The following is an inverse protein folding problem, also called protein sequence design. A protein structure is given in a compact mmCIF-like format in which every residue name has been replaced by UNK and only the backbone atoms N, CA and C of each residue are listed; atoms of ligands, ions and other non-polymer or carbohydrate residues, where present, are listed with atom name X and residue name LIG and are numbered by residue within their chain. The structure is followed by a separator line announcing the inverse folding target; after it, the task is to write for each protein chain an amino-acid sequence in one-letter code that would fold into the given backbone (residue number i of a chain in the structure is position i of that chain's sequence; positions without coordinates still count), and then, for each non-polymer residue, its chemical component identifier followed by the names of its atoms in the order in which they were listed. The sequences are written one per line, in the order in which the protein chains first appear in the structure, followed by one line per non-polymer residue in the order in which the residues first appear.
data_IF_891727801737
#
_entry.id   IF_891727801737
#
_cell.length_a   1.000
_cell.length_b   1.000
_cell.length_c   1.000
_cell.angle_alpha   90.00
_cell.angle_beta   90.00
_cell.angle_gamma   90.00
#
_symmetry.space_group_name_H-M   'P 1'
#
loop_
_entity.id
_entity.type
_entity.pdbx_description
1 polymer ?
#
# COMPACT_ATOMS: atom_id res chain seq x y z
N UNK A 1 -6.45 25.98 7.37
CA UNK A 1 -6.68 26.41 6.08
C UNK A 1 -7.67 25.34 5.10
N UNK A 2 -8.38 25.74 5.01
CA UNK A 2 -9.93 25.05 4.26
C UNK A 2 -9.22 24.89 3.01
N UNK A 3 -8.50 23.99 2.67
CA UNK A 3 -8.28 23.64 0.72
C UNK A 3 -9.28 23.55 -0.15
N UNK A 4 -9.99 24.79 -0.44
CA UNK A 4 -11.07 24.32 -1.40
C UNK A 4 -10.54 23.73 -2.87
N UNK A 5 -11.04 22.63 -2.75
CA UNK A 5 -10.44 21.47 -3.86
C UNK A 5 -10.59 22.54 -5.55
N UNK A 6 -9.81 22.88 -5.65
CA UNK A 6 -9.67 23.44 -7.39
C UNK A 6 -10.05 22.37 -8.03
N UNK A 7 -10.52 21.96 -9.41
CA UNK A 7 -10.83 21.38 -10.51
C UNK A 7 -9.24 21.34 -10.91
N UNK A 8 -8.90 22.28 -11.09
CA UNK A 8 -7.97 22.21 -12.25
C UNK A 8 -6.78 21.34 -11.29
N UNK A 9 -6.38 21.89 -10.44
CA UNK A 9 -5.34 20.83 -9.57
C UNK A 9 -5.78 19.65 -9.77
N UNK A 10 -7.15 19.34 -9.28
CA UNK A 10 -7.48 17.54 -9.71
C UNK A 10 -6.82 16.83 -10.94
N UNK A 11 -7.43 17.62 -11.96
CA UNK A 11 -6.63 17.04 -13.57
C UNK A 11 -5.83 17.12 -13.37
N UNK A 12 -5.04 18.41 -13.12
CA UNK A 12 -3.29 18.14 -12.80
C UNK A 12 -2.81 16.40 -12.39
N UNK A 13 -3.26 16.28 -11.22
CA UNK A 13 -3.39 15.64 -10.44
C UNK A 13 -3.30 13.95 -11.00
N UNK A 14 -4.76 14.26 -11.67
CA UNK A 14 -4.91 12.85 -12.60
C UNK A 14 -3.63 12.64 -13.87
N UNK A 15 -3.65 13.71 -14.60
CA UNK A 15 -2.66 13.93 -15.25
C UNK A 15 -0.94 13.51 -15.04
N UNK A 16 -0.83 13.56 -13.98
CA UNK A 16 0.28 13.35 -13.36
C UNK A 16 0.47 11.61 -12.85
N UNK A 17 -0.69 11.32 -12.45
CA UNK A 17 -0.49 9.95 -11.74
C UNK A 17 -0.48 9.03 -13.21
N UNK A 18 -1.15 9.56 -14.14
CA UNK A 18 -1.48 8.37 -15.30
C UNK A 18 0.03 8.83 -16.29
N UNK A 19 0.91 9.92 -16.23
CA UNK A 19 1.78 9.93 -16.66
C UNK A 19 2.53 8.89 -15.68
N UNK A 20 2.43 8.93 -14.55
CA UNK A 20 4.03 8.06 -13.23
C UNK A 20 3.50 6.80 -13.92
N UNK A 21 1.99 6.29 -13.86
CA UNK A 21 1.73 5.15 -14.33
C UNK A 21 2.21 4.37 -15.63
N UNK A 22 1.83 5.52 -16.14
CA UNK A 22 2.38 4.97 -17.65
C UNK A 22 4.12 4.90 -18.08
N UNK A 23 4.81 5.45 -17.16
CA UNK A 23 6.35 5.39 -17.33
C UNK A 23 6.67 3.98 -16.67
N UNK A 24 5.95 3.67 -15.31
CA UNK A 24 6.28 2.63 -14.53
C UNK A 24 5.89 1.22 -15.11
N UNK A 25 4.69 1.65 -15.80
CA UNK A 25 4.38 0.26 -16.96
C UNK A 25 5.33 0.34 -17.98
N UNK A 26 6.27 0.92 -18.52
CA UNK A 26 7.24 1.34 -19.42
C UNK A 26 8.50 0.52 -18.96
N UNK A 27 9.23 -0.63 -19.52
CA UNK A 27 10.65 -0.95 -18.84
C UNK A 27 11.65 0.09 -19.64
N UNK A 28 11.68 0.97 -20.65
CA UNK A 28 12.39 1.39 -21.36
C UNK A 28 12.89 2.66 -20.77
N UNK A 29 11.51 3.01 -19.61
CA UNK A 29 11.75 4.17 -19.09
C UNK A 29 11.64 4.92 -17.85
N UNK A 30 12.04 3.43 -17.09
CA UNK A 30 12.52 2.95 -15.66
C UNK A 30 13.47 4.03 -15.40
N UNK A 31 14.89 3.76 -16.01
CA UNK A 31 16.42 4.78 -15.63
C UNK A 31 15.81 5.97 -15.58
N UNK A 32 14.84 6.69 -16.50
CA UNK A 32 14.72 8.01 -16.44
C UNK A 32 14.23 8.32 -15.03
N UNK A 33 12.88 7.68 -15.31
CA UNK A 33 11.53 7.95 -14.19
C UNK A 33 12.57 7.96 -12.91
N UNK A 34 13.18 6.81 -12.43
CA UNK A 34 13.63 6.07 -11.22
C UNK A 34 14.70 7.83 -11.00
N UNK A 35 15.61 8.22 -11.67
CA UNK A 35 16.05 9.31 -11.86
C UNK A 35 15.30 10.76 -11.55
N UNK A 36 14.19 10.67 -12.23
CA UNK A 36 13.75 12.18 -11.84
C UNK A 36 12.50 11.89 -11.13
N UNK A 37 12.08 10.97 -10.61
CA UNK A 37 10.87 10.38 -9.47
C UNK A 37 11.13 11.49 -8.86
N UNK A 38 9.88 11.54 -7.90
CA UNK A 38 9.16 13.33 -7.05
C UNK A 38 9.92 12.59 -5.70
N UNK A 39 10.72 13.61 -5.27
CA UNK A 39 10.96 13.30 -3.76
C UNK A 39 9.55 14.06 -2.57
N UNK A 40 9.32 13.23 -1.69
CA UNK A 40 8.23 13.99 -1.25
C UNK A 40 8.31 12.62 0.33
N UNK A 41 8.67 13.62 1.72
CA UNK A 41 8.85 13.01 2.99
C UNK A 41 7.53 12.37 2.89
N UNK A 42 6.95 11.24 3.59
CA UNK A 42 5.70 11.29 4.33
C UNK A 42 5.33 11.76 5.16
N UNK A 43 3.88 12.23 4.42
CA UNK A 43 2.78 12.60 6.14
C UNK A 43 3.06 11.48 6.81
N UNK A 44 3.56 11.20 8.19
CA UNK A 44 3.60 9.93 9.10
C UNK A 44 1.90 10.33 10.13
N UNK A 45 1.64 11.35 10.02
CA UNK A 45 0.79 11.86 10.89
C UNK A 45 -0.57 11.39 10.26
N UNK A 46 -1.14 11.62 9.07
CA UNK A 46 -2.50 10.93 8.13
C UNK A 46 -2.45 9.40 8.34
N UNK A 47 -0.96 8.64 8.13
CA UNK A 47 -1.32 7.39 8.12
C UNK A 47 -1.49 6.77 9.82
N UNK A 48 -1.24 7.56 10.57
CA UNK A 48 -0.76 6.76 12.11
C UNK A 48 -2.74 7.24 12.34
N UNK A 49 -3.31 8.38 11.79
CA UNK A 49 -4.37 8.77 12.49
C UNK A 49 -5.63 7.67 11.37
N UNK A 50 -5.47 7.05 10.32
CA UNK A 50 -6.05 6.51 9.66
C UNK A 50 -5.88 4.86 10.23
N UNK A 51 -4.65 4.30 10.66
CA UNK A 51 -4.15 3.51 10.93
C UNK A 51 -5.34 3.31 12.63
N UNK A 52 -5.17 4.20 13.43
CA UNK A 52 -6.01 3.83 14.35
C UNK A 52 -7.55 4.12 14.62
N UNK A 53 -7.51 5.26 13.49
CA UNK A 53 -8.92 5.39 13.43
C UNK A 53 -9.93 3.69 13.13
N UNK A 54 -9.22 3.28 11.90
CA UNK A 54 -9.54 2.45 10.68
C UNK A 54 -9.75 0.91 11.75
N UNK A 55 -8.48 0.87 12.44
CA UNK A 55 -8.69 -0.07 13.45
C UNK A 55 -9.76 -0.46 14.83
N UNK A 56 -9.59 0.99 15.54
CA UNK A 56 -10.71 1.42 15.99
C UNK A 56 -12.09 0.75 15.65
N UNK A 57 -12.48 1.08 14.31
CA UNK A 57 -14.47 1.14 13.43
C UNK A 57 -14.09 -0.54 13.51
N UNK A 58 -13.23 -0.75 12.51
CA UNK A 58 -13.28 -2.19 12.57
C UNK A 58 -13.57 -3.53 14.06
N UNK A 59 -12.68 -2.72 14.65
CA UNK A 59 -13.14 -3.80 16.20
C UNK A 59 -14.32 -3.53 16.79
N UNK A 60 -14.72 -1.60 17.02
CA UNK A 60 -15.75 -1.51 17.63
C UNK A 60 -16.91 -1.56 16.79
N UNK A 61 -16.74 -0.45 15.69
CA UNK A 61 -18.28 -0.43 15.38
C UNK A 61 -19.11 -1.78 14.73
N UNK A 62 -18.72 -2.90 14.37
CA UNK A 62 -19.43 -4.12 14.34
C UNK A 62 -20.36 -4.77 15.07
N UNK A 63 -19.97 -4.46 16.31
CA UNK A 63 -20.86 -4.00 17.68
C UNK A 63 -22.31 -3.52 17.55
N UNK A 64 -21.78 -2.07 17.60
CA UNK A 64 -22.79 -1.38 17.12
C UNK A 64 -24.07 -1.16 15.64
N UNK A 65 -23.37 -2.13 14.66
CA UNK A 65 -23.94 -1.45 13.55
C UNK A 65 -25.12 -2.76 13.04
N UNK A 66 -24.39 -4.09 14.40
CA UNK A 66 -25.64 -5.20 14.33
C UNK A 66 -25.30 -6.32 12.59
N UNK A 67 -24.11 -6.04 12.42
CA UNK A 67 -23.86 -6.63 11.32
C UNK A 67 -24.61 -5.95 9.74
N UNK A 68 -24.43 -4.94 9.52
CA UNK A 68 -25.09 -3.52 9.12
C UNK A 68 -23.08 -3.76 8.24
N UNK A 69 -22.51 -4.29 7.56
CA UNK A 69 -21.32 -4.66 6.60
C UNK A 69 -21.03 -3.03 5.66
N UNK A 70 -22.40 -2.75 4.85
CA UNK A 70 -22.36 -1.96 4.00
C UNK A 70 -21.56 -0.12 4.94
N UNK A 71 -22.50 -0.31 5.89
CA UNK A 71 -22.39 1.14 6.73
C UNK A 71 -20.36 0.63 7.52
N UNK A 72 -20.39 -0.04 7.72
CA UNK A 72 -19.20 -0.65 8.57
C UNK A 72 -17.78 -0.11 7.45
N UNK A 73 -18.62 -0.72 6.19
CA UNK A 73 -17.25 0.05 4.84
C UNK A 73 -17.66 1.49 4.42
N UNK A 74 -18.90 2.28 4.56
CA UNK A 74 -19.05 3.54 4.32
C UNK A 74 -18.11 4.51 5.47
N UNK A 75 -18.21 3.73 6.81
CA UNK A 75 -16.93 4.72 7.74
C UNK A 75 -15.82 4.57 7.47
N UNK A 76 -15.03 3.60 6.88
CA UNK A 76 -13.82 3.03 6.68
C UNK A 76 -13.47 4.10 5.32
N UNK A 77 -14.57 3.85 4.60
CA UNK A 77 -14.03 5.29 3.33
C UNK A 77 -14.19 6.06 3.74
N UNK A 78 -14.67 7.06 4.69
CA UNK A 78 -15.20 8.14 5.36
C UNK A 78 -14.04 8.33 6.16
N UNK A 79 -13.24 7.62 7.00
CA UNK A 79 -12.08 7.85 7.15
C UNK A 79 -10.96 7.82 6.24
N UNK A 80 -11.11 6.91 4.96
CA UNK A 80 -10.27 7.40 3.70
C UNK A 80 -9.73 8.26 3.32
N UNK A 81 -11.08 9.26 2.77
CA UNK A 81 -11.12 10.47 2.21
C UNK A 81 -10.42 11.38 3.34
N UNK A 82 -10.84 11.21 4.46
CA UNK A 82 -10.10 12.42 5.30
C UNK A 82 -8.51 12.11 5.52
N UNK A 83 -8.13 11.05 5.27
CA UNK A 83 -6.98 11.21 5.35
C UNK A 83 -5.86 11.33 4.49
N UNK A 84 -7.13 10.89 3.31
CA UNK A 84 -6.32 11.76 1.55
C UNK A 84 -6.28 13.37 1.78
N UNK A 85 -7.28 13.71 2.30
CA UNK A 85 -7.19 15.38 2.71
C UNK A 85 -6.32 15.86 3.12
N UNK A 86 -5.16 15.09 4.49
CA UNK A 86 -4.33 15.54 5.14
C UNK A 86 -3.07 15.05 4.73
N UNK A 87 -2.97 14.39 3.71
CA UNK A 87 -1.78 13.39 2.84
C UNK A 87 -1.10 14.53 2.02
N UNK A 88 -0.40 13.53 1.18
CA UNK A 88 0.42 14.44 0.03
C UNK A 88 0.49 13.50 -1.38
N UNK A 89 0.34 13.85 -2.66
CA UNK A 89 0.16 13.07 -3.33
C UNK A 89 0.79 11.67 -3.56
N UNK A 90 2.21 11.52 -2.91
CA UNK A 90 2.55 10.40 -3.00
C UNK A 90 2.02 9.24 -2.01
N UNK A 91 1.62 9.85 -0.54
CA UNK A 91 0.65 9.13 0.22
C UNK A 91 -0.75 9.00 0.05
N UNK A 92 -1.28 9.62 -1.26
CA UNK A 92 -2.49 9.27 -1.45
C UNK A 92 -2.61 8.51 -2.37
N UNK A 93 -1.82 8.46 -3.03
CA UNK A 93 -1.71 7.81 -4.31
C UNK A 93 -1.44 6.11 -3.56
N UNK A 94 -0.92 5.90 -2.49
CA UNK A 94 -0.45 4.83 -1.73
C UNK A 94 -1.75 4.42 -1.42
N UNK A 95 -2.01 4.87 -0.46
CA UNK A 95 -3.80 4.93 0.12
C UNK A 95 -4.54 4.39 -0.39
N UNK A 96 -4.50 4.94 -1.96
CA UNK A 96 -5.52 4.63 -2.70
C UNK A 96 -5.10 3.61 -3.48
N UNK A 97 -4.17 2.64 -3.94
CA UNK A 97 -3.82 1.67 -4.24
C UNK A 97 -3.86 0.44 -3.32
N UNK A 98 -3.35 0.86 -2.03
CA UNK A 98 -3.71 -0.29 -1.01
C UNK A 98 -5.30 -0.27 -0.65
N UNK A 99 -6.31 0.82 -1.08
CA UNK A 99 -7.49 0.92 -0.62
C UNK A 99 -8.11 -0.25 -2.23
N UNK A 100 -7.37 -0.32 -3.50
CA UNK A 100 -8.12 -1.21 -4.38
C UNK A 100 -7.96 -2.53 -3.94
N UNK A 101 -6.72 -3.07 -3.22
CA UNK A 101 -6.43 -4.53 -2.39
C UNK A 101 -7.37 -4.91 -1.30
N UNK A 102 -8.19 -3.70 -0.46
CA UNK A 102 -8.91 -4.36 0.40
C UNK A 102 -10.45 -4.25 -0.12
N UNK A 103 -10.59 -3.57 -1.21
CA UNK A 103 -11.70 -3.66 -2.08
C UNK A 103 -12.05 -4.72 -2.51
N UNK A 104 -10.83 -5.45 -3.38
CA UNK A 104 -10.80 -7.36 -3.89
C UNK A 104 -10.97 -7.89 -2.80
N UNK A 105 -10.90 -8.34 -1.64
CA UNK A 105 -11.09 -9.32 -0.42
C UNK A 105 -12.63 -8.82 -0.15
N UNK A 106 -13.27 -6.92 -0.03
CA UNK A 106 -14.24 -7.40 0.26
C UNK A 106 -15.36 -8.12 -0.55
N UNK A 107 -15.32 -7.85 -1.65
CA UNK A 107 -15.64 -8.19 -3.05
C UNK A 107 -16.01 -9.80 -3.13
N UNK A 108 -15.27 -10.34 -2.65
CA UNK A 108 -14.79 -12.26 -2.33
C UNK A 108 -15.69 -12.48 -1.52
N UNK A 109 -15.81 -11.83 -0.38
CA UNK A 109 -17.01 -11.91 0.45
C UNK A 109 -18.38 -11.49 0.17
N UNK A 110 -18.76 -10.61 -0.74
CA UNK A 110 -20.03 -10.47 -1.30
C UNK A 110 -20.42 -11.26 -2.20
N UNK A 111 -18.77 -11.94 -2.74
CA UNK A 111 -19.51 -13.04 -3.97
C UNK A 111 -19.31 -14.37 -2.99
N UNK A 112 -19.31 -14.76 -1.94
CA UNK A 112 -19.72 -15.95 -1.07
C UNK A 112 -18.30 -16.67 -1.19
N UNK A 113 -17.22 -16.46 -0.98
CA UNK A 113 -16.13 -17.42 -0.47
C UNK A 113 -15.63 -17.44 1.16
N UNK A 114 -16.09 -16.07 1.79
CA UNK A 114 -16.00 -15.61 3.17
C UNK A 114 -17.16 -14.96 3.77
N UNK A 115 -17.52 -15.28 4.79
CA UNK A 115 -18.52 -14.15 5.54
C UNK A 115 -18.03 -12.61 5.09
N UNK A 116 -18.86 -12.01 5.84
CA UNK A 116 -18.39 -10.59 5.20
C UNK A 116 -17.70 -9.87 6.56
N UNK A 117 -17.85 -10.29 7.60
CA UNK A 117 -17.31 -9.66 8.08
C UNK A 117 -15.88 -9.91 8.74
N UNK A 118 -15.56 -11.41 8.09
CA UNK A 118 -14.37 -11.81 8.05
C UNK A 118 -13.29 -11.17 6.68
N UNK A 119 -14.30 -11.09 5.53
CA UNK A 119 -13.57 -10.28 4.58
C UNK A 119 -13.29 -8.77 4.56
N UNK A 120 -14.23 -7.97 5.79
CA UNK A 120 -13.69 -6.86 5.94
C UNK A 120 -12.27 -6.53 6.81
N UNK A 121 -12.62 -7.90 7.94
CA UNK A 121 -10.78 -7.59 8.60
C UNK A 121 -10.08 -8.10 7.65
N UNK A 122 -9.81 -9.01 7.26
CA UNK A 122 -8.99 -9.77 6.12
C UNK A 122 -8.30 -8.69 5.17
N UNK A 123 -9.21 -8.03 4.65
CA UNK A 123 -8.80 -7.01 3.61
C UNK A 123 -8.47 -5.68 4.01
N UNK A 124 -8.84 -5.61 5.40
CA UNK A 124 -7.99 -4.48 6.08
C UNK A 124 -6.73 -4.76 6.62
N UNK A 125 -6.41 -5.77 7.36
CA UNK A 125 -5.25 -6.41 7.18
C UNK A 125 -4.42 -6.59 6.22
N UNK A 126 -4.64 -6.58 5.01
CA UNK A 126 -3.54 -6.82 3.91
C UNK A 126 -3.36 -5.36 3.11
N UNK A 127 -4.46 -4.33 3.43
CA UNK A 127 -4.50 -3.18 3.08
C UNK A 127 -3.14 -2.95 4.39
N UNK A 128 -3.75 -2.71 5.79
CA UNK A 128 -2.72 -2.08 6.57
C UNK A 128 -1.15 -2.41 6.80
N UNK A 129 -0.97 -3.90 6.33
CA UNK A 129 0.11 -4.64 6.15
C UNK A 129 0.94 -4.10 4.51
N UNK A 130 0.35 -3.89 4.35
CA UNK A 130 0.33 -3.47 2.50
C UNK A 130 1.33 -2.16 2.59
N UNK A 131 0.48 -0.98 3.27
CA UNK A 131 1.05 0.21 3.58
C UNK A 131 2.15 0.42 4.80
N UNK A 132 2.35 -0.50 5.46
CA UNK A 132 2.95 -0.53 6.56
C UNK A 132 4.43 -1.36 6.24
N UNK A 133 4.65 -2.02 5.39
CA UNK A 133 5.37 -2.57 4.35
C UNK A 133 6.06 -1.49 3.79
N UNK A 134 5.53 -0.49 3.03
CA UNK A 134 6.09 0.25 2.33
C UNK A 134 7.13 1.68 3.33
N UNK A 135 6.56 1.46 4.42
CA UNK A 135 7.24 2.61 5.24
C UNK A 135 8.67 1.41 6.11
N UNK A 136 8.18 0.56 6.49
CA UNK A 136 9.41 -0.04 6.54
C UNK A 136 10.36 -0.39 6.17
N UNK A 137 10.18 -0.81 4.65
CA UNK A 137 10.83 -1.06 3.81
C UNK A 137 11.96 0.28 3.33
N UNK A 138 10.88 1.38 3.14
CA UNK A 138 11.33 2.76 3.43
C UNK A 138 12.80 2.92 4.04
N UNK A 139 12.39 2.74 5.54
CA UNK A 139 13.48 2.69 6.61
C UNK A 139 14.83 1.47 6.37
N UNK A 140 14.24 0.37 5.52
CA UNK A 140 15.23 -0.22 5.69
C UNK A 140 16.58 -0.14 5.06
N UNK A 141 15.95 0.18 3.13
CA UNK A 141 16.42 0.82 2.52
C UNK A 141 17.26 1.66 2.69
N UNK A 142 16.54 2.74 3.97
CA UNK A 142 17.98 4.01 3.93
C UNK A 142 18.72 3.26 5.26
N UNK A 143 18.35 2.23 6.04
CA UNK A 143 19.88 1.50 6.92
C UNK A 143 20.64 1.04 6.41
N UNK A 144 20.01 -0.12 5.54
CA UNK A 144 20.80 -1.05 4.15
C UNK A 144 22.25 -0.22 3.40
N UNK A 145 21.20 1.09 2.96
CA UNK A 145 22.37 1.73 2.09
C UNK A 145 23.09 2.49 2.96
N UNK A 146 23.18 2.41 4.24
CA UNK A 146 24.02 3.24 4.80
C UNK A 146 23.66 4.71 4.90
N UNK A 147 22.54 5.21 4.82
CA UNK A 147 22.26 6.70 4.48
C UNK A 147 22.54 7.21 3.39
N UNK A 148 23.42 6.10 2.81
CA UNK A 148 23.30 6.87 1.26
C UNK A 148 21.83 7.63 0.29
N UNK A 149 20.86 6.76 0.73
CA UNK A 149 19.58 7.21 0.80
C UNK A 149 18.85 7.88 2.45
N UNK A 150 18.07 8.94 1.39
CA UNK A 150 17.47 9.60 2.74
C UNK A 150 15.94 8.96 2.81
N UNK A 151 14.97 9.12 3.90
CA UNK A 151 14.01 8.48 3.83
C UNK A 151 12.73 9.72 2.55
N UNK A 152 13.20 10.69 2.22
CA UNK A 152 12.44 11.12 1.48
C UNK A 152 12.56 10.66 -0.54
N UNK A 153 13.70 9.91 -0.58
CA UNK A 153 14.12 9.53 -1.78
C UNK A 153 13.65 7.90 -1.57
N UNK A 154 13.62 7.07 -0.31
CA UNK A 154 13.62 5.89 -0.11
C UNK A 154 11.95 5.76 0.31
N UNK A 155 11.30 6.56 0.28
CA UNK A 155 9.95 6.47 0.70
C UNK A 155 9.11 6.66 -0.81
N UNK A 156 9.19 7.16 -1.52
CA UNK A 156 8.84 7.73 -3.16
C UNK A 156 9.38 6.34 -4.08
N UNK A 157 10.41 5.86 -4.18
CA UNK A 157 11.08 4.84 -4.92
C UNK A 157 10.63 3.42 -4.50
N UNK A 158 10.23 3.18 -3.16
CA UNK A 158 8.96 2.18 -2.08
C UNK A 158 7.79 2.07 -2.22
N UNK A 159 7.42 3.36 -2.47
CA UNK A 159 5.67 3.68 -2.87
C UNK A 159 6.29 3.05 -4.46
N UNK A 160 6.19 3.75 -5.23
CA UNK A 160 5.99 3.27 -6.91
C UNK A 160 6.36 2.25 -7.34
N UNK A 161 7.23 1.41 -6.30
CA UNK A 161 7.48 -0.02 -6.91
C UNK A 161 6.70 -0.71 -6.10
N UNK A 162 6.02 -0.75 -5.11
CA UNK A 162 5.21 -1.29 -4.44
C UNK A 162 3.76 -1.28 -5.44
N UNK A 163 3.29 -0.26 -6.08
CA UNK A 163 1.85 0.03 -6.44
C UNK A 163 1.27 -0.60 -6.92
N UNK A 164 1.95 -1.43 -8.44
CA UNK A 164 1.65 -2.88 -9.48
C UNK A 164 1.12 -4.06 -8.08
N UNK A 165 1.70 -4.58 -6.86
CA UNK A 165 1.87 -5.66 -6.36
C UNK A 165 0.19 -4.92 -5.53
N UNK A 166 -0.10 -3.82 -4.95
CA UNK A 166 -1.24 -3.46 -4.32
C UNK A 166 -2.37 -3.45 -5.32
N UNK A 167 -1.98 -2.93 -6.53
CA UNK A 167 -3.24 -2.96 -7.31
C UNK A 167 -3.70 -4.09 -7.43
N UNK A 168 -2.54 -5.08 -7.92
CA UNK A 168 -2.69 -6.40 -8.15
C UNK A 168 -3.40 -7.64 -6.67
N UNK A 169 -3.47 -6.91 -5.78
CA UNK A 169 -4.29 -7.40 -4.50
C UNK A 169 -5.63 -7.69 -5.00
N UNK A 170 -6.49 -7.00 -5.58
CA UNK A 170 -7.84 -7.23 -5.98
C UNK A 170 -8.05 -8.39 -7.02
N UNK A 171 -6.99 -8.86 -7.62
CA UNK A 171 -7.15 -10.66 -8.53
C UNK A 171 -6.56 -11.45 -7.37
N UNK A 172 -6.14 -11.46 -5.63
CA UNK A 172 -5.32 -12.33 -5.16
C UNK A 172 -7.23 -12.70 -4.87
N UNK A 173 -8.05 -11.96 -4.59
CA UNK A 173 -9.43 -12.40 -4.12
C UNK A 173 -10.35 -13.20 -5.07
N UNK A 174 -9.79 -13.58 -6.34
CA UNK A 174 -10.38 -14.40 -7.24
C UNK A 174 -9.37 -15.35 -7.45
N UNK A 175 -9.71 -16.65 -6.99
CA UNK A 175 -8.54 -18.03 -7.18
C UNK A 175 -8.24 -18.23 -8.61
N UNK A 176 -8.75 -17.66 -9.82
CA UNK A 176 -8.49 -17.76 -11.23
C UNK A 176 -7.03 -17.21 -11.44
N UNK A 177 -6.90 -15.84 -10.22
CA UNK A 177 -6.33 -15.01 -10.55
C UNK A 177 -5.41 -14.40 -10.32
N UNK A 178 -4.59 -15.80 -9.02
CA UNK A 178 -3.68 -15.70 -8.12
C UNK A 178 -2.35 -15.66 -9.07
N UNK A 179 -2.08 -16.08 -10.60
CA UNK A 179 -0.56 -16.02 -10.83
C UNK A 179 -0.80 -14.89 -11.46
N UNK A 180 -1.56 -13.24 -11.86
CA UNK A 180 -1.69 -12.39 -12.10
C UNK A 180 -1.21 -11.74 -10.41
N UNK A 181 -1.47 -11.86 -9.72
CA UNK A 181 -1.39 -11.19 -8.30
C UNK A 181 0.49 -11.84 -8.21
N UNK A 182 0.88 -12.93 -8.44
CA UNK A 182 2.05 -13.36 -8.20
C UNK A 182 3.32 -11.97 -9.76
N UNK A 183 2.62 -12.32 -10.87
CA UNK A 183 3.65 -11.08 -11.75
C UNK A 183 2.98 -9.93 -11.09
N UNK A 184 2.48 -9.44 -10.65
CA UNK A 184 2.27 -8.05 -9.96
C UNK A 184 3.38 -7.79 -8.74
N UNK A 185 3.53 -8.75 -8.17
CA UNK A 185 4.59 -8.83 -6.90
C UNK A 185 6.25 -8.79 -7.58
N UNK A 186 6.03 -9.64 -8.36
CA UNK A 186 7.40 -10.05 -9.44
C UNK A 186 8.15 -8.81 -9.59
N UNK A 187 7.06 -7.96 -10.34
CA UNK A 187 6.94 -6.86 -11.40
C UNK A 187 7.32 -5.40 -10.14
N UNK A 188 6.70 -5.71 -9.34
CA UNK A 188 6.92 -4.80 -8.15
C UNK A 188 8.53 -5.03 -7.24
N UNK A 189 9.04 -6.22 -7.53
CA UNK A 189 10.64 -6.38 -7.32
C UNK A 189 11.19 -6.09 -7.83
N UNK A 190 11.07 -6.14 -9.29
CA UNK A 190 11.82 -5.77 -10.29
C UNK A 190 12.09 -4.27 -10.55
N UNK A 191 11.18 -3.33 -10.14
CA UNK A 191 10.97 -1.78 -10.43
C UNK A 191 11.72 -1.43 -8.84
N UNK A 192 11.56 -2.35 -8.38
CA UNK A 192 12.28 -1.95 -7.05
C UNK A 192 14.17 -2.06 -7.07
N UNK A 193 13.98 -3.33 -7.42
CA UNK A 193 15.52 -3.82 -7.58
C UNK A 193 16.20 -2.72 -8.67
N UNK A 194 15.88 -1.79 -9.73
CA UNK A 194 15.99 -0.90 -10.55
C UNK A 194 15.98 0.79 -10.04
N UNK A 195 15.07 0.86 -8.99
CA UNK A 195 15.22 1.89 -8.90
C UNK A 195 16.88 1.79 -7.49
N UNK A 196 16.59 0.64 -6.67
CA UNK A 196 17.36 1.17 -5.82
C UNK A 196 19.48 1.12 -6.36
N UNK A 197 18.90 0.16 -8.00
CA UNK A 197 20.29 0.36 -8.61
C UNK A 197 20.62 1.66 -8.82
N UNK A 198 20.05 1.95 -9.33
CA UNK A 198 19.83 3.44 -10.37
C UNK A 198 20.59 4.16 -8.90
N UNK A 199 19.89 4.74 -7.88
CA UNK A 199 20.27 5.53 -6.70
C UNK A 199 21.85 5.08 -5.64
N UNK A 200 22.00 3.54 -5.63
CA UNK A 200 22.86 3.08 -4.67
C UNK A 200 23.91 2.41 -5.12
N UNK A 201 23.64 2.10 -7.03
CA UNK A 201 24.85 1.43 -7.93
C UNK A 201 24.49 0.00 -7.76
N UNK A 202 25.36 -0.33 -8.91
CA UNK A 202 24.92 -1.98 -8.94
C UNK A 202 25.62 -2.97 -7.88
N UNK A 203 26.36 -2.83 -7.33
CA UNK A 203 27.32 -3.34 -5.92
C UNK A 203 26.79 -3.74 -4.74
N UNK A 204 26.04 -2.39 -4.65
CA UNK A 204 25.43 -2.73 -3.63
C UNK A 204 24.07 -3.01 -3.73
N UNK A 205 23.06 -2.99 -4.89
CA UNK A 205 21.56 -3.15 -5.32
C UNK A 205 20.87 -4.31 -4.59
N UNK A 206 21.75 -5.44 -5.24
CA UNK A 206 21.00 -6.84 -4.80
C UNK A 206 21.10 -7.47 -3.09
N UNK A 207 22.15 -6.83 -2.44
CA UNK A 207 22.42 -6.98 -1.06
C UNK A 207 21.15 -6.16 -0.35
N UNK A 208 21.09 -4.88 -0.89
CA UNK A 208 20.22 -4.06 -0.04
C UNK A 208 18.76 -4.47 -0.67
N UNK A 209 18.32 -4.75 -1.93
CA UNK A 209 17.36 -5.24 -2.03
C UNK A 209 16.48 -6.52 -1.25
N UNK A 210 17.54 -7.81 -0.77
CA UNK A 210 17.27 -9.11 -0.45
C UNK A 210 17.11 -9.00 1.24
N UNK A 211 18.08 -8.13 1.41
CA UNK A 211 18.25 -7.76 3.35
C UNK A 211 16.80 -6.63 3.21
N UNK A 212 16.43 -5.57 2.55
CA UNK A 212 15.24 -4.91 3.07
C UNK A 212 13.95 -5.77 2.32
N UNK A 213 13.92 -6.84 1.38
CA UNK A 213 12.39 -7.57 1.60
C UNK A 213 12.45 -8.83 1.80
N UNK A 214 13.37 -9.20 2.53
CA UNK A 214 13.10 -10.39 3.68
C UNK A 214 12.85 -9.94 4.67
N UNK A 215 14.00 -8.67 5.60
CA UNK A 215 13.38 -8.70 6.80
C UNK A 215 11.92 -7.38 6.93
N UNK A 216 11.78 -6.74 5.72
CA UNK A 216 10.23 -6.55 5.86
C UNK A 216 9.26 -7.19 5.64
N UNK A 217 9.67 -8.56 4.81
CA UNK A 217 8.08 -9.10 4.52
C UNK A 217 8.34 -10.16 6.24
N UNK A 218 9.45 -10.56 7.08
CA UNK A 218 9.64 -10.90 7.92
C UNK A 218 8.76 -10.41 9.36
N UNK A 219 8.60 -9.17 9.05
CA UNK A 219 8.61 -8.39 10.59
C UNK A 219 6.81 -8.15 9.99
N UNK A 220 6.69 -7.63 8.84
CA UNK A 220 5.47 -7.73 8.12
C UNK A 220 4.50 -8.66 8.60
N UNK A 221 4.56 -10.21 8.61
CA UNK A 221 4.25 -11.69 8.74
C UNK A 221 4.52 -11.47 10.13
N UNK A 222 4.99 -11.17 11.30
CA UNK A 222 5.01 -11.14 12.57
C UNK A 222 3.60 -10.09 12.98
N UNK A 223 3.70 -8.90 11.91
CA UNK A 223 2.15 -7.68 12.12
C UNK A 223 1.12 -8.58 11.74
N UNK A 224 1.27 -9.16 10.89
CA UNK A 224 -0.37 -9.67 10.16
C UNK A 224 -0.54 -10.74 11.07
N UNK A 225 0.06 -11.76 11.50
CA UNK A 225 0.06 -12.89 12.25
C UNK A 225 -0.82 -11.88 13.47
N UNK A 226 0.52 -10.91 14.10
CA UNK A 226 -0.66 -10.18 15.64
C UNK A 226 -1.91 -9.64 15.32
N UNK A 227 -2.53 -8.57 14.04
CA UNK A 227 -3.15 -8.48 14.06
C UNK A 227 -4.54 -9.16 13.68
N UNK A 228 -4.27 -10.32 13.32
CA UNK A 228 -5.30 -11.44 12.83
C UNK A 228 -5.76 -12.00 14.57
N UNK A 229 -4.73 -12.24 15.12
CA UNK A 229 -4.96 -12.35 16.35
C UNK A 229 -5.62 -11.22 17.14
N UNK A 230 -5.58 -9.91 16.87
CA UNK A 230 -6.26 -8.86 17.63
C UNK A 230 -7.67 -8.89 17.03
N UNK A 231 -7.56 -8.98 15.55
CA UNK A 231 -8.83 -8.69 14.82
C UNK A 231 -9.72 -10.31 15.24
N UNK A 232 -9.65 -11.58 16.26
CA UNK A 232 -10.23 -12.71 15.70
C UNK A 232 -10.52 -12.67 14.34
N UNK A 233 -9.71 -13.06 13.75
CA UNK A 233 -9.77 -13.31 12.07
C UNK A 233 -9.34 -14.91 11.86
N UNK A 234 -10.03 -15.85 11.94
CA UNK A 234 -9.32 -17.43 11.64
C UNK A 234 -8.51 -17.39 10.69
N UNK A 235 -7.46 -18.72 11.40
CA UNK A 235 -6.63 -19.29 9.92
C UNK A 235 -6.80 -19.52 9.16
N UNK A 236 -8.20 -19.85 8.99
CA UNK A 236 -8.41 -20.47 7.17
C UNK A 236 -8.81 -19.39 5.94
N UNK A 237 -9.10 -18.03 6.79
CA UNK A 237 -9.10 -17.21 6.26
C UNK A 237 -7.68 -16.26 5.51
N UNK A 238 -6.64 -16.63 5.25
CA UNK A 238 -5.51 -16.32 4.64
C UNK A 238 -4.97 -17.29 3.69
#
# INVERSE_FOLDING_TARGET
MVTVLNIEDLVSGIKRAAHDLSCLMNPFRWDDFFRDMRLEEPKITPMALWALLSLLGVMVLPWILVGNDVALNLVILVILIFTLWLGNYLMDFLLIAGYFTYLGYFVAGVYGTMDNLTAIKVGFQYFFVGVFLVFLMSYLLMVFSRWELDFGESFPLTTYSIIPGLLGGIFAAYGETIVLSFLFIAYSTVLLYVGIKIRVGFEKSFTVLVMAVFTGGAVSMILLVFLSFLLGTPEWAF
#
